data_IF_330100958191
#
_entry.id   IF_330100958191
#
_cell.length_a   1.000
_cell.length_b   1.000
_cell.length_c   1.000
_cell.angle_alpha   90.00
_cell.angle_beta   90.00
_cell.angle_gamma   90.00
#
_symmetry.space_group_name_H-M   'P 1'
#
loop_
_entity.id
_entity.type
_entity.pdbx_description
1 polymer ?
#
# COMPACT_ATOMS: atom_id res chain seq x y z
N UNK A 1 8.17 11.10 11.62
CA UNK A 1 8.07 10.40 10.49
C UNK A 1 6.91 9.81 10.52
N UNK A 2 6.63 9.24 9.17
CA UNK A 2 5.25 8.73 8.53
C UNK A 2 6.31 8.05 7.42
N UNK A 3 4.54 6.91 7.33
CA UNK A 3 4.72 5.93 6.01
C UNK A 3 3.62 6.72 5.04
N UNK A 4 4.53 6.47 4.09
CA UNK A 4 3.79 6.80 2.99
C UNK A 4 3.78 6.27 1.59
N UNK A 5 2.41 6.15 0.93
CA UNK A 5 1.75 4.67 0.51
C UNK A 5 1.65 5.18 -1.00
N UNK A 6 1.95 4.67 -2.05
CA UNK A 6 1.66 5.25 -3.35
C UNK A 6 0.94 4.42 -3.77
N UNK A 7 0.17 3.84 -5.22
CA UNK A 7 -0.52 3.70 -6.14
C UNK A 7 0.37 3.86 -7.34
N UNK A 8 0.59 3.11 -8.30
CA UNK A 8 1.00 3.73 -9.77
C UNK A 8 0.60 2.70 -10.36
N UNK A 9 0.25 3.19 -12.05
CA UNK A 9 -0.57 2.01 -12.67
C UNK A 9 -0.58 2.84 -13.93
N UNK A 10 -0.73 1.75 -15.22
CA UNK A 10 -0.79 2.67 -16.54
C UNK A 10 -1.97 3.45 -16.82
N UNK A 11 -1.44 5.00 -17.29
CA UNK A 11 -2.45 5.86 -17.41
C UNK A 11 -3.29 5.34 -18.58
N UNK A 12 -5.06 5.03 -18.63
CA UNK A 12 -5.42 5.00 -19.71
C UNK A 12 -6.93 6.25 -19.66
N UNK A 13 -7.06 6.29 -20.95
CA UNK A 13 -8.34 7.56 -21.03
C UNK A 13 -9.46 6.81 -21.99
N UNK A 14 -10.68 7.23 -21.63
CA UNK A 14 -11.98 6.86 -22.39
C UNK A 14 -11.91 7.99 -23.58
N UNK A 15 -12.52 7.08 -24.66
CA UNK A 15 -12.68 8.18 -25.95
C UNK A 15 -13.27 7.11 -27.00
N UNK A 16 -14.43 7.55 -27.01
CA UNK A 16 -15.69 7.17 -28.22
C UNK A 16 -15.90 5.60 -27.64
N UNK A 17 -16.37 5.86 -26.29
CA UNK A 17 -16.58 4.87 -25.78
C UNK A 17 -15.71 3.65 -25.54
N UNK A 18 -14.61 3.65 -25.54
CA UNK A 18 -13.73 2.49 -25.38
C UNK A 18 -12.45 2.90 -24.34
N UNK A 19 -11.81 1.98 -23.85
CA UNK A 19 -10.42 2.59 -22.82
C UNK A 19 -9.34 2.45 -23.89
N UNK A 20 -8.37 3.43 -23.83
CA UNK A 20 -7.10 3.43 -23.80
C UNK A 20 -5.84 3.19 -23.35
N UNK A 21 -5.07 2.67 -23.35
CA UNK A 21 -3.40 2.70 -22.68
C UNK A 21 -2.78 3.83 -23.65
N UNK A 22 -2.01 4.76 -22.55
CA UNK A 22 -1.13 5.96 -22.73
C UNK A 22 0.18 4.89 -22.85
N UNK A 23 0.67 5.69 -23.99
CA UNK A 23 2.29 5.36 -24.06
C UNK A 23 3.04 6.54 -24.33
N UNK A 24 4.23 6.45 -23.86
CA UNK A 24 5.02 7.75 -23.97
C UNK A 24 6.58 7.24 -24.66
N UNK A 25 7.02 7.67 -25.23
CA UNK A 25 8.56 7.69 -25.59
C UNK A 25 9.61 8.43 -24.51
N UNK A 26 10.45 7.60 -24.24
CA UNK A 26 11.86 7.96 -23.40
C UNK A 26 12.57 8.84 -24.32
N UNK A 27 12.74 9.74 -23.92
CA UNK A 27 14.11 10.92 -24.71
C UNK A 27 15.49 10.08 -24.74
N UNK A 28 16.04 9.46 -23.75
CA UNK A 28 17.02 8.88 -23.64
C UNK A 28 17.32 7.62 -24.48
N UNK A 29 16.42 6.28 -24.51
CA UNK A 29 16.68 5.19 -25.28
C UNK A 29 15.53 5.77 -26.69
N UNK A 30 14.78 6.34 -27.01
CA UNK A 30 13.65 6.55 -27.60
C UNK A 30 12.96 5.48 -28.15
N UNK A 31 12.73 4.64 -27.47
CA UNK A 31 11.78 3.49 -27.26
C UNK A 31 10.33 4.09 -26.28
N UNK A 32 9.54 3.07 -26.93
CA UNK A 32 8.09 3.20 -26.02
C UNK A 32 7.85 2.45 -25.32
N UNK A 33 7.15 3.46 -24.01
CA UNK A 33 6.82 2.45 -22.82
C UNK A 33 5.52 3.22 -22.03
N UNK A 34 4.74 2.20 -21.70
CA UNK A 34 3.85 2.43 -21.04
C UNK A 34 3.77 3.66 -20.04
N UNK A 35 2.96 4.65 -20.43
CA UNK A 35 2.91 6.17 -19.70
C UNK A 35 2.39 5.72 -18.29
N UNK A 36 3.05 6.01 -16.89
CA UNK A 36 2.63 5.44 -15.54
C UNK A 36 2.16 6.23 -14.49
N UNK A 37 0.88 6.64 -14.23
CA UNK A 37 0.58 7.68 -13.26
C UNK A 37 0.67 7.61 -11.76
N UNK A 38 0.22 8.36 -10.79
CA UNK A 38 -0.41 8.09 -9.81
C UNK A 38 -1.82 8.58 -9.14
N UNK A 39 -2.45 6.64 -9.07
CA UNK A 39 -3.60 6.43 -8.63
C UNK A 39 -4.04 6.66 -7.31
N UNK A 40 -3.15 6.51 -5.85
CA UNK A 40 -3.56 7.09 -4.68
C UNK A 40 -2.24 7.70 -4.28
N UNK A 41 -2.62 8.26 -2.82
CA UNK A 41 -1.18 8.66 -2.76
C UNK A 41 -1.78 8.44 -0.86
N UNK A 42 -1.41 7.97 -0.04
CA UNK A 42 -1.79 8.15 1.70
C UNK A 42 -0.27 8.06 2.48
N UNK A 43 -0.93 8.95 3.64
CA UNK A 43 0.34 9.03 4.41
C UNK A 43 -0.43 9.17 6.07
N UNK A 44 0.35 8.07 6.78
CA UNK A 44 0.01 8.16 8.71
C UNK A 44 1.33 8.05 8.86
N UNK A 45 1.39 8.33 10.56
CA UNK A 45 2.36 8.97 11.34
C UNK A 45 2.82 6.99 11.92
N UNK A 46 4.13 6.88 12.01
CA UNK A 46 4.59 5.77 12.41
C UNK A 46 4.25 5.36 14.00
N UNK A 47 3.64 6.42 14.63
CA UNK A 47 2.98 6.18 15.75
C UNK A 47 1.91 5.04 16.21
N UNK A 48 1.00 4.63 15.01
CA UNK A 48 -0.11 3.81 14.77
C UNK A 48 0.82 2.37 13.96
N UNK A 49 1.91 1.98 14.07
CA UNK A 49 2.44 0.75 14.16
C UNK A 49 1.85 -0.33 14.56
N UNK A 50 2.11 -0.11 16.26
CA UNK A 50 1.35 -0.77 17.03
C UNK A 50 -0.11 -1.29 17.04
N UNK A 51 -0.75 -0.21 16.44
CA UNK A 51 -1.91 -0.82 16.22
C UNK A 51 -2.21 -1.64 14.60
N UNK A 52 -1.62 -1.36 13.78
CA UNK A 52 -1.56 -1.92 12.96
C UNK A 52 -1.04 -3.48 13.18
N UNK A 53 -0.16 -3.31 14.09
CA UNK A 53 0.61 -5.08 14.33
C UNK A 53 -0.51 -5.65 14.91
N UNK A 54 -1.54 -4.90 16.10
CA UNK A 54 -2.61 -5.98 16.75
C UNK A 54 -3.72 -6.60 15.60
N UNK A 55 -4.09 -5.28 14.48
CA UNK A 55 -4.66 -5.85 13.70
C UNK A 55 -4.51 -6.64 12.07
N UNK A 56 -3.17 -6.80 13.09
CA UNK A 56 -2.22 -7.88 11.77
C UNK A 56 -2.20 -6.96 10.35
N UNK A 57 -1.87 -6.11 10.23
CA UNK A 57 -1.89 -5.47 9.00
C UNK A 57 -0.43 -4.47 8.86
N UNK A 58 0.33 -5.10 9.95
CA UNK A 58 1.91 -4.25 9.92
C UNK A 58 1.95 -4.53 8.86
N UNK A 59 2.49 -5.92 8.35
CA UNK A 59 3.73 -6.17 6.86
C UNK A 59 2.63 -5.49 5.66
N UNK A 60 1.47 -5.56 5.67
CA UNK A 60 0.78 -5.09 4.70
C UNK A 60 0.99 -3.53 4.43
N UNK A 61 1.04 -2.87 5.50
CA UNK A 61 1.16 -1.31 5.78
C UNK A 61 2.99 -0.80 5.30
N UNK A 62 3.43 -1.52 6.25
CA UNK A 62 5.21 -1.14 5.94
C UNK A 62 5.90 -2.22 5.45
N UNK A 63 5.75 -3.00 5.49
CA UNK A 63 6.84 -4.13 4.33
C UNK A 63 6.10 -5.00 3.17
N UNK A 64 4.90 -4.53 2.58
CA UNK A 64 4.44 -5.10 1.73
C UNK A 64 5.27 -6.36 0.56
N UNK A 65 6.11 -6.52 0.07
CA UNK A 65 6.91 -7.05 -0.10
C UNK A 65 6.50 -8.37 0.38
N UNK A 66 6.89 -8.33 1.78
CA UNK A 66 6.16 -9.72 2.50
C UNK A 66 5.21 -10.43 1.72
N UNK A 67 4.40 -9.71 1.78
CA UNK A 67 3.41 -10.50 1.12
C UNK A 67 2.89 -10.83 -0.07
N UNK A 68 4.05 -10.81 -0.90
CA UNK A 68 4.19 -11.51 -2.30
C UNK A 68 4.79 -13.03 -2.19
N UNK A 69 4.29 -13.85 -3.40
CA UNK A 69 4.31 -15.11 -3.23
C UNK A 69 5.47 -15.11 -3.70
N UNK A 70 6.08 -14.16 -4.68
CA UNK A 70 7.74 -14.51 -4.66
C UNK A 70 9.07 -14.29 -3.78
N UNK A 71 8.40 -13.38 -2.39
CA UNK A 71 9.28 -13.13 -1.12
C UNK A 71 9.46 -14.83 -0.34
N UNK A 72 10.85 -14.94 -0.43
CA UNK A 72 11.54 -16.03 0.70
C UNK A 72 11.36 -15.42 1.94
N UNK A 73 11.33 -16.36 2.86
CA UNK A 73 11.50 -15.80 4.39
C UNK A 73 12.93 -16.18 4.61
N UNK A 74 13.69 -15.24 5.42
CA UNK A 74 15.35 -15.61 5.55
C UNK A 74 15.63 -14.90 6.94
N UNK A 75 16.29 -15.25 7.53
CA UNK A 75 17.20 -14.56 8.50
C UNK A 75 18.53 -13.55 8.21
N UNK A 76 18.84 -13.69 6.94
CA UNK A 76 19.79 -12.74 6.21
C UNK A 76 19.31 -11.04 5.80
N UNK A 77 19.57 -9.99 6.45
CA UNK A 77 19.32 -9.31 6.98
C UNK A 77 19.39 -8.43 5.06
N UNK A 78 20.69 -9.03 4.69
CA UNK A 78 21.09 -8.61 3.31
C UNK A 78 20.28 -8.88 2.02
N UNK A 79 19.86 -9.92 2.16
CA UNK A 79 19.14 -10.98 1.46
C UNK A 79 17.62 -10.21 0.97
N UNK A 80 16.98 -9.80 2.69
CA UNK A 80 15.89 -9.37 2.92
C UNK A 80 15.80 -8.18 2.13
N UNK A 81 16.37 -7.57 2.44
CA UNK A 81 16.97 -5.65 1.53
C UNK A 81 16.77 -5.99 0.24
N UNK A 82 17.49 -6.81 -0.46
CA UNK A 82 17.57 -7.25 -1.59
C UNK A 82 16.12 -7.67 -2.31
N UNK A 83 15.81 -8.34 -1.53
CA UNK A 83 14.03 -8.65 -1.77
C UNK A 83 12.98 -7.70 -2.04
N UNK A 84 13.36 -6.83 -1.22
CA UNK A 84 12.35 -5.76 -0.97
C UNK A 84 12.80 -4.84 -2.18
N UNK A 85 14.09 -4.66 -2.59
CA UNK A 85 14.41 -3.62 -3.85
C UNK A 85 13.87 -4.31 -5.02
N UNK A 86 13.72 -6.03 -5.48
CA UNK A 86 13.39 -6.56 -6.50
C UNK A 86 12.37 -6.59 -6.52
N UNK A 87 11.32 -7.20 -5.24
CA UNK A 87 9.81 -7.86 -5.48
C UNK A 87 8.69 -6.23 -6.18
N UNK A 88 8.20 -6.70 -6.94
CA UNK A 88 6.90 -5.43 -7.29
C UNK A 88 5.81 -6.51 -6.62
N UNK A 89 4.94 -5.66 -5.60
CA UNK A 89 4.03 -5.83 -5.47
C UNK A 89 3.02 -5.45 -5.88
N UNK A 90 1.78 -5.85 -5.80
CA UNK A 90 0.35 -5.69 -6.69
C UNK A 90 -0.44 -4.95 -5.86
N UNK A 91 -1.78 -4.48 -5.71
CA UNK A 91 -2.74 -4.11 -5.17
C UNK A 91 -3.32 -5.18 -4.14
N UNK A 92 -3.64 -6.12 -5.62
CA UNK A 92 -4.17 -7.24 -5.21
C UNK A 92 -3.06 -8.62 -4.25
N UNK A 93 -2.11 -8.42 -4.24
CA UNK A 93 -0.91 -9.04 -3.31
C UNK A 93 -1.54 -8.56 -1.46
N UNK A 94 -2.20 -7.73 -1.58
CA UNK A 94 -2.11 -7.34 -0.16
C UNK A 94 -3.75 -6.36 0.55
N UNK A 95 -4.81 -6.34 -0.27
CA UNK A 95 -5.83 -6.20 -0.12
C UNK A 95 -6.92 -7.11 0.62
N UNK A 96 -6.50 -8.38 0.28
CA UNK A 96 -7.59 -9.21 1.48
C UNK A 96 -7.02 -9.08 2.85
N UNK A 97 -5.48 -8.96 3.02
CA UNK A 97 -5.30 -8.68 3.94
C UNK A 97 -5.76 -7.33 5.04
N UNK A 98 -5.72 -6.50 4.46
CA UNK A 98 -5.96 -5.20 4.40
C UNK A 98 -7.29 -5.05 4.79
N UNK A 99 -8.23 -5.95 4.48
CA UNK A 99 -9.74 -5.91 4.45
C UNK A 99 -10.25 -6.34 5.38
N UNK A 100 -9.43 -7.46 6.03
CA UNK A 100 -9.81 -8.89 7.07
C UNK A 100 -9.32 -7.85 8.52
N UNK A 101 -8.15 -7.10 7.91
CA UNK A 101 -7.90 -5.79 9.55
C UNK A 101 -8.98 -5.18 9.85
N UNK A 102 -9.40 -4.60 8.30
CA UNK A 102 -10.08 -3.29 8.82
C UNK A 102 -11.64 -4.07 9.43
N UNK A 103 -12.45 -4.86 9.06
CA UNK A 103 -13.10 -5.96 10.08
C UNK A 103 -12.53 -6.07 11.42
N UNK A 104 -11.69 -6.50 11.45
CA UNK A 104 -11.18 -6.81 13.01
C UNK A 104 -10.83 -5.51 13.49
N UNK A 105 -10.77 -4.09 13.12
CA UNK A 105 -10.14 -3.23 13.78
C UNK A 105 -12.05 -2.35 14.00
N UNK A 106 -12.97 -2.27 13.31
CA UNK A 106 -14.47 -1.94 13.10
C UNK A 106 -15.52 -3.22 13.68
N UNK A 107 -15.15 -4.03 14.52
CA UNK A 107 -15.56 -5.38 15.09
C UNK A 107 -15.43 -4.83 16.50
N UNK A 108 -13.88 -4.16 17.03
CA UNK A 108 -13.80 -3.75 18.38
C UNK A 108 -13.58 -2.64 18.75
N UNK A 109 -13.80 -1.25 18.47
CA UNK A 109 -12.61 0.05 18.20
C UNK A 109 -12.26 0.34 19.60
N UNK A 110 -12.82 -0.26 20.94
CA UNK A 110 -12.81 0.03 22.37
C UNK A 110 -11.39 -0.68 22.46
N UNK A 111 -11.23 -2.11 21.66
CA UNK A 111 -9.45 -2.40 22.28
C UNK A 111 -8.51 -1.98 20.97
N UNK A 112 -9.08 -1.43 20.24
CA UNK A 112 -7.68 -1.07 19.31
C UNK A 112 -7.21 0.88 19.45
N UNK A 113 -8.70 1.61 19.95
CA UNK A 113 -8.18 2.49 20.80
C UNK A 113 -7.89 2.77 22.15
N UNK A 114 -7.51 1.71 22.73
CA UNK A 114 -5.67 1.50 23.68
C UNK A 114 -4.58 1.82 23.03
N UNK A 115 -4.29 1.79 21.93
CA UNK A 115 -3.02 2.19 21.18
C UNK A 115 -2.98 3.08 20.94
N UNK A 116 -4.01 3.83 21.22
CA UNK A 116 -3.90 5.73 20.52
C UNK A 116 -2.74 6.18 21.60
N UNK A 117 -2.09 7.01 20.61
CA UNK A 117 -0.64 7.86 21.31
C UNK A 117 -1.32 8.68 22.40
N UNK A 118 -0.12 9.11 23.28
CA UNK A 118 -0.45 10.11 24.45
C UNK A 118 -0.78 11.13 24.01
N UNK A 119 0.16 11.84 22.78
CA UNK A 119 0.40 13.30 22.47
C UNK A 119 -0.74 13.61 20.90
N UNK A 120 -1.74 12.50 20.85
CA UNK A 120 -2.39 12.91 19.91
C UNK A 120 -2.14 12.80 18.32
N UNK A 121 -0.70 12.23 18.01
CA UNK A 121 -0.02 11.64 16.98
C UNK A 121 -0.47 10.65 16.61
N UNK A 122 -1.53 9.98 16.05
CA UNK A 122 -1.60 8.82 15.95
C UNK A 122 -2.92 8.00 16.94
N UNK A 123 -3.93 8.27 16.57
CA UNK A 123 -5.48 8.20 16.89
C UNK A 123 -6.28 7.02 16.35
N UNK A 124 -6.65 6.11 16.85
CA UNK A 124 -8.02 4.94 16.39
C UNK A 124 -7.91 5.75 15.06
N UNK A 125 -9.36 6.86 15.32
CA UNK A 125 -10.09 7.48 14.16
C UNK A 125 -9.38 7.66 12.43
N UNK A 126 -7.76 8.20 12.73
CA UNK A 126 -6.84 8.22 11.82
C UNK A 126 -6.80 7.64 11.04
N UNK A 127 -6.32 5.83 11.67
CA UNK A 127 -6.14 4.95 11.16
C UNK A 127 -7.02 4.09 10.33
N UNK A 128 -8.79 3.94 10.69
CA UNK A 128 -9.41 3.69 10.36
C UNK A 128 -10.05 4.43 9.12
N UNK A 129 -9.85 5.83 9.04
CA UNK A 129 -9.97 6.52 7.97
C UNK A 129 -8.88 6.20 6.77
N UNK A 130 -7.56 6.02 7.23
CA UNK A 130 -6.52 5.50 6.17
C UNK A 130 -6.84 4.28 5.45
N UNK A 131 -7.17 3.39 6.64
CA UNK A 131 -7.06 2.08 6.33
C UNK A 131 -8.39 1.76 5.02
N UNK A 132 -9.51 2.64 5.34
CA UNK A 132 -10.59 2.28 4.53
C UNK A 132 -10.54 2.98 3.33
N UNK A 133 -9.48 4.38 3.18
CA UNK A 133 -8.89 4.93 2.00
C UNK A 133 -8.49 4.19 1.39
N UNK A 134 -7.39 3.70 1.80
CA UNK A 134 -6.44 2.92 0.99
C UNK A 134 -6.81 1.23 0.50
N UNK A 135 -7.87 0.64 1.39
CA UNK A 135 -8.38 -0.36 0.77
C UNK A 135 -9.23 -0.23 -0.45
N UNK A 136 -10.33 1.02 0.03
CA UNK A 136 -10.89 1.63 -1.54
C UNK A 136 -10.08 1.65 -2.79
N UNK A 137 -8.91 2.30 -2.44
CA UNK A 137 -7.91 2.22 -3.61
C UNK A 137 -7.56 1.33 -3.94
N UNK A 138 -7.20 0.16 -3.36
CA UNK A 138 -6.31 -1.33 -3.74
C UNK A 138 -7.69 -2.23 -4.18
N UNK A 139 -8.94 -2.08 -3.78
CA UNK A 139 -9.83 -3.02 -4.56
C UNK A 139 -10.00 -1.98 -5.90
N UNK A 140 -10.27 -0.99 -5.81
CA UNK A 140 -10.04 -0.44 -7.23
C UNK A 140 -9.40 -0.35 -8.36
N UNK A 141 -7.77 -0.42 -8.23
CA UNK A 141 -6.68 -0.67 -9.00
C UNK A 141 -6.11 -1.68 -8.56
N UNK A 142 -6.14 -3.07 -8.70
CA UNK A 142 -5.88 -4.53 -8.33
C UNK A 142 -4.82 -4.72 -9.01
N UNK A 143 -3.91 -4.10 -9.88
CA UNK A 143 -3.19 -4.43 -10.27
C UNK A 143 -2.40 -2.92 -10.20
N UNK A 144 -2.54 -2.49 -9.88
CA UNK A 144 -1.60 -0.84 -9.66
C UNK A 144 -0.53 -1.54 -8.76
N UNK A 145 0.68 -0.90 -8.93
CA UNK A 145 2.26 -1.34 -8.12
C UNK A 145 2.20 -0.33 -7.00
N UNK A 146 2.18 -1.31 -5.74
CA UNK A 146 2.28 -0.47 -4.34
C UNK A 146 3.84 0.09 -4.02
N UNK A 147 3.95 1.03 -3.68
CA UNK A 147 5.13 1.39 -3.09
C UNK A 147 4.98 1.76 -1.60
N UNK A 148 5.53 2.16 -0.77
CA UNK A 148 6.09 2.66 0.20
C UNK A 148 7.30 2.83 1.01
N UNK A 149 7.47 3.63 1.34
CA UNK A 149 8.03 5.16 1.92
C UNK A 149 8.19 5.45 3.62
N UNK A 150 9.16 4.36 4.10
CA UNK A 150 9.16 4.60 5.33
C UNK A 150 10.10 5.55 6.01
#
# INVERSE_FOLDING_TARGET
MSLDVTLTGQKKIEWNGKTWSVWRKDDESGEWEEYQEVLYEGNITHNLGDMAEEAGIYNALWRPYKLSPHFVETDDYDYEYEQEGNITVLASDISPLIREGLNKINADPEHYKKFDSPNGWGLYKHFVSFVEEYLEALEKYPNAVVTCDR
#
